data_IF_441701990965
#
_entry.id   IF_441701990965
#
_cell.length_a   1.000
_cell.length_b   1.000
_cell.length_c   1.000
_cell.angle_alpha   90.00
_cell.angle_beta   90.00
_cell.angle_gamma   90.00
#
_symmetry.space_group_name_H-M   'P 1'
#
loop_
_entity.id
_entity.type
_entity.pdbx_description
1 polymer ?
#
# COMPACT_ATOMS: atom_id res chain seq x y z
N UNK A 1 17.25 5.18 6.97
CA UNK A 1 16.17 4.79 6.42
C UNK A 1 15.05 4.74 7.52
N UNK A 2 13.41 4.93 7.06
CA UNK A 2 13.10 5.18 8.38
C UNK A 2 12.66 3.51 8.59
N UNK A 3 11.85 3.87 9.88
CA UNK A 3 11.08 2.56 10.13
C UNK A 3 10.15 1.88 9.07
N UNK A 4 9.14 2.70 8.46
CA UNK A 4 8.04 2.51 7.55
C UNK A 4 8.95 1.81 6.12
N UNK A 5 10.05 2.73 5.68
CA UNK A 5 11.00 2.47 4.73
C UNK A 5 11.28 0.83 4.71
N UNK A 6 11.75 0.40 6.03
CA UNK A 6 12.23 -0.85 5.82
C UNK A 6 11.27 -1.60 6.04
N UNK A 7 9.97 -1.46 6.75
CA UNK A 7 8.46 -2.13 6.37
C UNK A 7 8.23 -2.30 5.40
N UNK A 8 8.21 -1.39 4.60
CA UNK A 8 8.03 -0.89 3.18
C UNK A 8 8.21 -2.10 2.28
N UNK A 9 10.06 -2.33 2.36
CA UNK A 9 10.86 -3.47 1.45
C UNK A 9 11.18 -4.42 2.04
N UNK A 10 11.11 -5.34 3.45
CA UNK A 10 10.89 -6.05 3.98
C UNK A 10 9.68 -6.88 3.95
N UNK A 11 8.85 -6.30 4.18
CA UNK A 11 7.10 -7.04 4.70
C UNK A 11 6.42 -7.63 3.06
N UNK A 12 6.62 -8.96 3.99
CA UNK A 12 5.67 -10.08 2.49
C UNK A 12 4.68 -9.29 2.34
N UNK A 13 3.51 -8.91 2.65
CA UNK A 13 2.44 -8.16 2.48
C UNK A 13 2.24 -7.56 1.57
N UNK A 14 3.77 -6.36 1.51
CA UNK A 14 3.84 -5.29 0.22
C UNK A 14 4.63 -5.63 -0.98
N UNK A 15 4.83 -7.10 -1.10
CA UNK A 15 5.41 -7.57 -2.14
C UNK A 15 4.80 -7.16 -3.25
N UNK A 16 3.36 -7.81 -3.48
CA UNK A 16 2.47 -7.08 -4.70
C UNK A 16 2.59 -5.59 -5.06
N UNK A 17 2.64 -4.62 -4.05
CA UNK A 17 2.88 -3.15 -4.01
C UNK A 17 3.98 -2.84 -4.39
N UNK A 18 4.92 -3.12 -4.28
CA UNK A 18 6.26 -3.00 -4.56
C UNK A 18 6.66 -3.75 -5.99
N UNK A 19 5.92 -4.64 -6.25
CA UNK A 19 6.17 -5.17 -8.01
C UNK A 19 5.46 -4.32 -8.93
N UNK A 20 4.04 -3.70 -8.68
CA UNK A 20 3.48 -2.74 -8.99
C UNK A 20 4.16 -1.32 -9.45
N UNK A 21 4.29 -0.99 -8.53
CA UNK A 21 5.35 0.13 -8.42
C UNK A 21 6.69 -0.02 -9.81
N UNK A 22 7.63 -0.82 -9.27
CA UNK A 22 8.34 -1.15 -10.29
C UNK A 22 8.43 -1.82 -11.85
N UNK A 23 6.84 -1.91 -12.33
CA UNK A 23 6.29 -2.39 -13.20
C UNK A 23 5.97 -1.06 -14.18
N UNK A 24 4.81 -0.26 -12.80
CA UNK A 24 4.57 0.69 -13.64
C UNK A 24 5.42 1.69 -14.66
N UNK A 25 6.66 2.12 -14.81
CA UNK A 25 7.62 2.59 -15.14
C UNK A 25 7.68 2.23 -16.41
N UNK A 26 7.54 0.66 -16.85
CA UNK A 26 7.79 0.04 -18.02
C UNK A 26 6.76 0.34 -19.11
N UNK A 27 5.87 0.48 -18.41
CA UNK A 27 4.20 0.80 -19.44
C UNK A 27 4.41 2.19 -20.33
N UNK A 28 3.70 2.23 -21.50
CA UNK A 28 4.10 2.86 -22.25
C UNK A 28 3.16 4.25 -21.94
N UNK A 29 3.47 5.53 -21.72
CA UNK A 29 2.73 6.79 -21.79
C UNK A 29 1.42 6.97 -22.55
N UNK A 30 1.15 5.95 -23.76
CA UNK A 30 -0.26 6.14 -24.02
C UNK A 30 -1.41 5.36 -23.28
N UNK A 31 -0.65 4.48 -22.79
CA UNK A 31 -1.28 3.56 -22.18
C UNK A 31 -2.75 3.67 -20.95
N UNK A 32 -3.79 3.80 -20.69
CA UNK A 32 -4.74 3.86 -19.51
C UNK A 32 -4.45 2.46 -19.00
N UNK A 33 -4.49 2.73 -17.30
CA UNK A 33 -3.94 1.57 -16.36
C UNK A 33 -5.24 1.41 -15.52
N UNK A 34 -5.90 0.62 -15.05
CA UNK A 34 -6.83 0.14 -13.52
C UNK A 34 -5.90 -0.31 -12.93
N UNK A 35 -5.90 -0.07 -11.75
CA UNK A 35 -5.35 -0.94 -10.62
C UNK A 35 -6.38 -1.00 -9.49
N UNK A 36 -6.83 -2.24 -9.14
CA UNK A 36 -6.90 -2.50 -7.98
C UNK A 36 -6.34 -3.56 -6.69
N UNK A 37 -6.22 -2.39 -6.35
CA UNK A 37 -5.61 -2.85 -4.67
C UNK A 37 -6.63 -3.08 -3.32
N UNK A 38 -5.84 -4.48 -3.33
CA UNK A 38 -6.71 -4.58 -1.65
C UNK A 38 -6.36 -3.36 -0.40
N UNK A 39 -6.93 -2.92 0.48
CA UNK A 39 -6.61 -1.81 1.34
C UNK A 39 -5.11 -2.62 2.39
N UNK A 40 -4.35 -1.64 2.93
CA UNK A 40 -3.51 -1.26 3.60
C UNK A 40 -3.94 -2.35 5.31
N UNK A 41 -2.74 -2.50 5.89
CA UNK A 41 -3.26 -3.36 7.17
C UNK A 41 -3.49 -2.45 7.97
N UNK A 42 -5.02 -2.87 8.62
CA UNK A 42 -6.08 -2.56 9.21
C UNK A 42 -6.13 -3.50 10.57
N UNK A 43 -6.69 -2.32 12.00
CA UNK A 43 -7.09 -3.30 12.64
C UNK A 43 -8.46 -4.43 12.42
N UNK A 44 -8.29 -5.30 13.20
CA UNK A 44 -8.84 -6.95 12.97
C UNK A 44 -9.80 -7.23 14.11
N UNK A 45 -11.17 -6.33 14.28
CA UNK A 45 -12.06 -6.63 15.43
C UNK A 45 -12.57 -7.92 15.33
N UNK A 46 -11.92 -8.59 16.97
CA UNK A 46 -12.72 -9.50 17.51
C UNK A 46 -14.22 -9.57 17.03
N UNK A 47 -14.68 -10.70 17.14
CA UNK A 47 -16.51 -10.94 17.17
C UNK A 47 -17.05 -10.36 18.41
N UNK A 48 -16.37 -10.28 19.14
CA UNK A 48 -17.01 -9.66 20.32
C UNK A 48 -16.71 -8.05 20.53
N UNK A 49 -16.14 -7.60 19.83
CA UNK A 49 -15.84 -5.59 19.91
C UNK A 49 -17.09 -5.18 19.07
N UNK A 50 -17.93 -4.41 20.31
CA UNK A 50 -18.98 -3.71 19.80
C UNK A 50 -18.47 -2.58 19.23
N UNK A 51 -17.40 -1.94 19.35
CA UNK A 51 -16.82 -1.22 18.21
C UNK A 51 -16.06 -2.01 17.31
N UNK A 52 -16.85 -2.63 16.07
CA UNK A 52 -15.53 -2.89 14.94
C UNK A 52 -15.24 -1.87 14.12
N UNK A 53 -13.74 -1.23 15.23
CA UNK A 53 -13.04 -0.20 14.44
C UNK A 53 -12.38 -1.00 13.24
N UNK A 54 -12.35 -0.87 11.92
CA UNK A 54 -11.71 -1.61 11.39
C UNK A 54 -10.75 -0.48 10.09
N UNK A 55 -10.43 0.75 10.88
CA UNK A 55 -9.54 1.22 10.59
C UNK A 55 -8.07 1.03 10.27
N UNK A 56 -7.74 1.43 9.01
CA UNK A 56 -5.75 1.62 8.81
C UNK A 56 -5.10 1.34 10.52
N UNK A 57 -3.84 0.55 10.37
CA UNK A 57 -3.43 0.83 11.70
C UNK A 57 -2.38 1.93 11.32
N UNK A 58 -1.50 2.48 12.38
CA UNK A 58 -0.85 3.34 12.03
C UNK A 58 0.51 2.82 11.13
N UNK A 59 0.91 1.74 10.93
CA UNK A 59 1.45 1.41 10.04
C UNK A 59 0.84 0.61 8.70
N UNK A 60 -0.37 0.96 8.64
CA UNK A 60 -1.39 0.91 7.36
C UNK A 60 -1.66 2.03 7.00
N UNK A 61 -1.71 3.11 7.57
CA UNK A 61 -1.87 4.30 6.97
C UNK A 61 -0.44 4.89 6.82
N UNK A 62 0.78 4.91 7.09
CA UNK A 62 2.49 5.48 6.90
C UNK A 62 2.70 4.77 5.39
N UNK A 63 2.63 3.17 5.30
CA UNK A 63 2.69 1.93 4.25
C UNK A 63 1.60 2.99 3.07
N UNK A 64 0.48 2.90 3.28
CA UNK A 64 -0.56 3.74 1.87
C UNK A 64 -0.08 4.91 1.54
N UNK A 65 0.50 5.68 2.39
CA UNK A 65 0.51 7.13 2.07
C UNK A 65 2.48 6.77 1.68
N UNK A 66 3.17 5.85 1.70
CA UNK A 66 4.30 5.95 1.12
C UNK A 66 4.31 4.97 -0.12
N UNK A 67 3.45 4.24 -0.11
CA UNK A 67 2.53 3.57 -1.70
C UNK A 67 2.25 4.81 -2.51
N UNK A 68 1.15 5.88 -1.80
CA UNK A 68 0.90 7.41 -3.44
C UNK A 68 2.56 7.65 -3.13
N UNK A 69 3.07 8.30 -2.48
CA UNK A 69 4.12 8.60 -2.94
C UNK A 69 5.32 8.32 -3.74
N UNK A 70 5.28 6.96 -4.39
CA UNK A 70 5.69 6.16 -5.08
C UNK A 70 4.97 6.50 -6.25
N UNK A 71 3.79 6.34 -6.45
CA UNK A 71 3.22 6.66 -7.55
C UNK A 71 3.61 7.38 -8.58
N UNK A 72 3.82 7.15 -10.18
CA UNK A 72 4.61 8.16 -10.62
C UNK A 72 3.40 9.15 -10.85
N UNK A 73 4.34 10.46 -10.71
CA UNK A 73 3.27 11.69 -10.30
C UNK A 73 3.19 12.61 -11.95
N UNK A 74 4.28 11.98 -12.52
CA UNK A 74 4.32 12.81 -13.76
C UNK A 74 4.32 11.60 -14.95
N UNK A 75 3.22 11.16 -15.70
CA UNK A 75 3.34 10.42 -16.60
C UNK A 75 2.24 10.97 -17.98
#
# INVERSE_FOLDING_TARGET
>A
MTKFEEIWNNAKWLEQARLLISGLDKLSLDSRIGIILRHSKRNEPSLWDENQNMELTEVGKQTAKLFGSKLPKDK
#
